data_IF_232739748530
#
_entry.id   IF_232739748530
#
_cell.length_a   1.000
_cell.length_b   1.000
_cell.length_c   1.000
_cell.angle_alpha   90.00
_cell.angle_beta   90.00
_cell.angle_gamma   90.00
#
_symmetry.space_group_name_H-M   'P 1'
#
loop_
_entity.id
_entity.type
_entity.pdbx_description
1 polymer ?
#
# COMPACT_ATOMS: atom_id res chain seq x y z
N UNK A 1 -7.22 5.06 20.35
CA UNK A 1 -6.13 6.14 19.55
C UNK A 1 -7.63 7.05 19.43
N UNK A 2 -7.06 8.55 19.65
CA UNK A 2 -7.65 9.46 19.59
C UNK A 2 -8.02 9.88 18.26
N UNK A 3 -9.42 10.22 17.82
CA UNK A 3 -9.72 10.62 16.37
C UNK A 3 -9.64 11.94 16.50
N UNK A 4 -9.01 12.55 15.63
CA UNK A 4 -8.88 14.12 15.33
C UNK A 4 -9.39 14.44 14.11
N UNK A 5 -9.84 13.84 13.44
CA UNK A 5 -10.57 14.13 12.01
C UNK A 5 -12.32 14.89 11.97
N UNK A 6 -12.12 15.24 11.00
CA UNK A 6 -13.87 15.76 10.48
C UNK A 6 -14.77 14.96 10.79
N UNK A 7 -14.74 13.26 11.17
CA UNK A 7 -15.30 12.77 11.98
C UNK A 7 -15.54 12.08 13.37
N UNK A 8 -16.16 12.94 14.27
CA UNK A 8 -16.29 12.29 15.30
C UNK A 8 -14.93 12.87 16.15
N UNK A 9 -14.52 14.01 16.45
CA UNK A 9 -13.88 14.55 17.19
C UNK A 9 -13.36 14.29 18.38
N UNK A 10 -12.13 13.84 19.03
CA UNK A 10 -12.52 13.68 20.79
C UNK A 10 -13.16 11.99 20.89
N UNK A 11 -13.32 11.18 20.18
CA UNK A 11 -13.77 10.19 19.54
C UNK A 11 -12.16 9.03 20.19
N UNK A 12 -12.40 8.37 21.22
CA UNK A 12 -11.64 6.88 20.79
C UNK A 12 -11.86 5.73 20.11
N UNK A 13 -11.29 5.22 19.01
CA UNK A 13 -11.30 4.39 18.03
C UNK A 13 -10.31 3.45 18.52
N UNK A 14 -10.59 1.94 18.17
CA UNK A 14 -9.52 1.18 17.34
C UNK A 14 -8.98 1.47 16.19
N UNK A 15 -7.79 0.30 15.89
CA UNK A 15 -7.50 1.11 14.71
C UNK A 15 -8.22 0.34 13.97
N UNK A 16 -8.98 -1.00 13.71
CA UNK A 16 -10.03 -1.70 13.16
C UNK A 16 -11.34 -0.19 13.01
N UNK A 17 -11.84 -0.11 13.88
CA UNK A 17 -12.53 1.08 13.96
C UNK A 17 -12.30 2.25 12.75
N UNK A 18 -11.34 2.81 13.24
CA UNK A 18 -10.53 3.92 11.87
C UNK A 18 -10.52 3.40 10.90
N UNK A 19 -10.12 1.96 10.37
CA UNK A 19 -9.94 1.41 9.01
C UNK A 19 -11.14 1.13 8.14
N UNK A 20 -12.27 0.95 9.33
CA UNK A 20 -13.46 0.61 8.38
C UNK A 20 -14.61 1.76 8.23
N UNK A 21 -14.54 1.40 6.75
CA UNK A 21 -15.71 2.37 5.98
C UNK A 21 -16.65 1.75 5.06
N UNK A 22 -17.78 2.50 5.01
CA UNK A 22 -19.10 2.01 3.87
C UNK A 22 -18.01 2.33 2.83
N UNK A 23 -18.14 1.99 1.63
CA UNK A 23 -18.06 2.46 0.34
C UNK A 23 -19.51 2.10 -0.49
N UNK A 24 -19.18 3.40 -1.50
CA UNK A 24 -20.13 4.40 -2.59
C UNK A 24 -19.66 3.00 -3.64
N UNK A 25 -20.64 1.77 -3.90
CA UNK A 25 -20.09 1.19 -4.91
C UNK A 25 -19.00 0.01 -4.90
N UNK A 26 -19.56 -0.80 -5.92
CA UNK A 26 -18.51 -2.57 -5.75
C UNK A 26 -17.93 -2.98 -6.40
N UNK A 27 -17.11 -1.73 -7.43
CA UNK A 27 -15.91 -1.42 -8.08
C UNK A 27 -14.31 -1.80 -7.76
N UNK A 28 -13.75 -1.78 -8.20
CA UNK A 28 -12.11 -1.41 -7.71
C UNK A 28 -11.81 -0.37 -6.69
N UNK A 29 -11.48 -0.69 -5.84
CA UNK A 29 -11.01 0.71 -4.91
C UNK A 29 -9.38 0.64 -4.64
N UNK A 30 -8.96 1.59 -4.92
CA UNK A 30 -7.01 1.44 -4.31
C UNK A 30 -6.86 2.32 -3.32
N UNK A 31 -6.39 2.14 -2.61
CA UNK A 31 -5.60 3.07 -1.46
C UNK A 31 -4.31 2.17 -1.41
N UNK A 32 -3.67 3.61 -1.19
CA UNK A 32 -1.79 3.78 -0.69
C UNK A 32 -1.52 3.76 0.77
N UNK A 33 -1.26 2.72 1.20
CA UNK A 33 -0.36 2.88 2.88
C UNK A 33 1.42 2.84 2.67
N UNK A 34 1.45 4.40 3.62
CA UNK A 34 2.18 4.77 3.68
C UNK A 34 3.27 5.00 4.89
N UNK A 35 4.53 5.07 5.66
CA UNK A 35 4.54 5.70 6.64
C UNK A 35 5.56 6.85 6.35
N UNK A 36 5.75 8.32 6.65
CA UNK A 36 6.67 9.15 6.57
C UNK A 36 7.00 9.86 7.73
N UNK A 37 8.14 10.37 7.36
CA UNK A 37 8.74 11.21 8.45
C UNK A 37 8.67 12.66 8.21
N UNK A 38 8.60 13.70 9.60
CA UNK A 38 8.32 15.46 9.14
C UNK A 38 9.60 15.83 8.52
N UNK A 39 10.82 15.37 7.73
CA UNK A 39 11.51 15.38 6.82
C UNK A 39 11.33 15.05 5.81
N UNK A 40 10.02 14.32 5.12
CA UNK A 40 9.33 13.43 4.42
C UNK A 40 10.50 12.65 3.88
N UNK A 41 10.58 11.57 4.58
CA UNK A 41 11.35 10.20 4.17
C UNK A 41 10.15 9.35 4.52
N UNK A 42 10.53 8.22 3.54
CA UNK A 42 9.71 6.81 3.88
C UNK A 42 10.33 5.37 4.22
N UNK A 43 11.42 5.95 4.13
CA UNK A 43 12.67 4.75 4.63
C UNK A 43 13.85 5.17 5.54
N UNK A 44 14.57 4.64 6.32
CA UNK A 44 15.93 4.52 6.85
C UNK A 44 16.96 3.63 6.55
N UNK A 45 17.74 3.97 5.85
CA UNK A 45 18.69 2.73 5.47
C UNK A 45 18.18 1.86 4.59
N UNK A 46 16.90 2.46 3.82
CA UNK A 46 16.37 1.36 2.87
C UNK A 46 15.23 0.80 3.40
N UNK A 47 15.10 0.93 4.72
CA UNK A 47 13.62 -0.02 5.19
C UNK A 47 12.92 1.14 6.07
N UNK A 48 11.37 1.04 6.18
CA UNK A 48 10.56 1.54 6.63
C UNK A 48 9.95 1.27 8.02
N UNK A 49 10.87 -0.03 8.31
CA UNK A 49 10.44 -0.42 9.98
C UNK A 49 11.11 0.39 10.86
N UNK A 50 12.22 1.56 10.39
CA UNK A 50 12.70 1.74 11.71
C UNK A 50 11.93 2.98 12.08
N UNK A 51 11.10 3.60 10.90
CA UNK A 51 10.48 4.64 10.97
C UNK A 51 8.76 4.73 12.09
N UNK A 52 8.33 3.49 11.88
CA UNK A 52 7.17 2.94 12.35
C UNK A 52 7.45 2.61 14.30
N UNK A 53 6.44 1.94 14.53
CA UNK A 53 6.35 1.42 15.93
C UNK A 53 4.70 0.59 16.27
N UNK A 54 4.75 0.01 17.52
CA UNK A 54 3.63 -0.91 17.71
C UNK A 54 2.76 -0.49 17.44
N UNK A 55 2.17 1.06 17.53
CA UNK A 55 0.86 1.63 16.99
C UNK A 55 0.57 1.94 15.02
N UNK A 56 1.85 2.02 14.50
CA UNK A 56 1.94 1.81 13.30
C UNK A 56 1.51 0.17 12.91
N UNK A 57 2.34 -0.49 13.78
CA UNK A 57 2.46 -1.80 13.07
C UNK A 57 0.33 -2.55 13.43
N UNK A 58 -0.12 -1.94 14.41
CA UNK A 58 -1.22 -2.22 14.30
C UNK A 58 -1.97 -2.03 13.43
N UNK A 59 -1.84 -0.31 12.95
CA UNK A 59 -2.72 0.35 12.08
C UNK A 59 -2.79 -0.37 10.55
N UNK A 60 -1.45 -0.65 10.18
CA UNK A 60 -1.07 -1.33 9.18
C UNK A 60 -1.69 -2.72 9.03
N UNK A 61 -1.91 -3.87 10.27
CA UNK A 61 -2.61 -5.15 10.23
C UNK A 61 -3.88 -4.38 9.98
N UNK A 62 -4.57 -3.86 10.60
CA UNK A 62 -6.07 -3.04 10.69
C UNK A 62 -6.13 -3.02 9.18
N UNK A 63 -5.41 -2.09 8.09
CA UNK A 63 -5.31 -2.49 7.12
C UNK A 63 -5.88 -3.64 6.12
N UNK A 64 -4.31 -4.47 6.51
CA UNK A 64 -4.39 -5.54 5.89
C UNK A 64 -5.81 -6.35 6.06
N UNK A 65 -6.24 -6.54 7.35
CA UNK A 65 -7.33 -7.42 7.74
C UNK A 65 -8.90 -6.34 6.85
N UNK A 66 -8.66 -5.32 6.62
CA UNK A 66 -9.64 -4.49 5.89
C UNK A 66 -9.89 -4.84 4.09
N UNK A 67 -8.56 -5.34 3.34
CA UNK A 67 -8.42 -5.13 2.28
C UNK A 67 -8.74 -6.86 1.61
N UNK A 68 -8.93 -7.13 0.35
CA UNK A 68 -9.20 -7.96 -0.63
C UNK A 68 -7.71 -8.26 -1.03
N UNK A 69 -6.68 -7.78 -0.66
CA UNK A 69 -5.46 -8.01 -1.59
C UNK A 69 -4.38 -6.94 -1.67
N UNK A 70 -3.29 -7.40 -1.25
CA UNK A 70 -2.23 -6.49 -0.59
C UNK A 70 -1.69 -6.47 -2.41
N UNK A 71 -0.95 -5.25 -2.61
CA UNK A 71 -0.21 -4.83 -4.05
C UNK A 71 0.71 -3.81 -3.33
N UNK A 72 2.17 -4.69 -3.92
CA UNK A 72 3.43 -3.77 -3.11
C UNK A 72 4.69 -4.44 -4.72
N UNK A 73 5.43 -3.20 -4.82
CA UNK A 73 6.70 -3.28 -5.75
C UNK A 73 7.36 -4.22 -5.08
N UNK A 74 8.21 -5.20 -6.41
CA UNK A 74 9.49 -5.80 -6.10
C UNK A 74 10.79 -5.43 -5.54
N UNK A 75 10.85 -4.22 -5.40
CA UNK A 75 11.77 -3.44 -4.86
C UNK A 75 11.71 -3.60 -3.34
N UNK A 76 10.43 -3.31 -2.77
CA UNK A 76 9.79 -3.54 -1.50
C UNK A 76 9.92 -4.78 -1.04
N UNK A 77 9.70 -5.60 -1.58
CA UNK A 77 9.49 -7.28 -0.94
C UNK A 77 10.99 -7.33 -0.54
N UNK A 78 11.86 -7.26 -1.86
CA UNK A 78 13.43 -6.71 -1.45
C UNK A 78 13.77 -6.40 -0.28
N UNK A 79 13.80 -5.20 -0.39
CA UNK A 79 14.04 -4.00 0.81
C UNK A 79 13.88 -4.45 2.25
N UNK A 80 12.44 -5.06 2.32
CA UNK A 80 11.69 -4.97 3.44
C UNK A 80 12.26 -6.53 4.32
N UNK A 81 12.59 -7.64 3.01
CA UNK A 81 12.11 -9.05 3.93
C UNK A 81 11.15 -9.30 3.73
N UNK A 82 10.31 -8.94 3.03
CA UNK A 82 8.77 -9.08 3.14
C UNK A 82 7.96 -10.55 3.18
N UNK A 83 7.73 -10.98 4.63
CA UNK A 83 7.51 -12.15 5.06
C UNK A 83 5.92 -12.46 4.59
N UNK A 84 5.33 -13.60 5.32
CA UNK A 84 3.77 -13.75 5.36
C UNK A 84 2.99 -12.95 5.69
N UNK A 85 2.17 -12.52 5.44
CA UNK A 85 0.89 -11.91 5.89
C UNK A 85 0.39 -12.51 7.44
N UNK A 86 0.04 -11.72 8.00
CA UNK A 86 -0.77 -12.37 9.34
C UNK A 86 -2.16 -13.30 8.98
N UNK A 87 -2.86 -12.66 8.53
CA UNK A 87 -4.62 -12.81 7.88
C UNK A 87 -3.82 -13.71 6.39
N UNK A 88 -4.29 -15.01 7.44
CA UNK A 88 -4.26 -16.52 6.18
C UNK A 88 -4.45 -16.81 4.95
N UNK A 89 -5.62 -15.84 4.54
CA UNK A 89 -6.14 -15.79 3.12
C UNK A 89 -5.83 -14.66 2.65
N UNK A 90 -4.85 -13.60 3.20
CA UNK A 90 -4.43 -12.72 2.14
C UNK A 90 -3.37 -12.60 1.32
N UNK A 91 -4.01 -12.55 0.30
CA UNK A 91 -3.20 -12.56 -0.97
C UNK A 91 -1.75 -11.39 -1.49
N UNK A 92 -0.49 -11.73 -1.87
CA UNK A 92 -0.16 -10.15 -2.01
C UNK A 92 0.38 -10.70 -4.22
N UNK A 93 0.10 -9.31 -4.08
CA UNK A 93 0.78 -8.99 -5.63
C UNK A 93 1.51 -8.47 -6.33
N UNK A 94 2.73 -8.75 -6.28
CA UNK A 94 3.95 -8.55 -6.29
C UNK A 94 4.15 -7.88 -7.69
N UNK A 95 4.59 -6.18 -7.97
CA UNK A 95 4.93 -5.63 -9.41
C UNK A 95 5.74 -5.56 -9.69
N UNK A 96 6.14 -6.11 -10.69
CA UNK A 96 7.56 -6.56 -11.59
C UNK A 96 7.54 -6.32 -13.06
N UNK A 97 8.11 -6.29 -13.71
CA UNK A 97 7.98 -6.28 -14.98
C UNK A 97 9.62 -7.39 -15.46
N UNK A 98 10.91 -7.80 -14.65
CA UNK A 98 11.28 -8.14 -14.91
C UNK A 98 11.64 -9.23 -14.48
N UNK A 99 10.28 -10.10 -13.46
CA UNK A 99 10.34 -11.40 -12.72
C UNK A 99 11.28 -11.98 -11.67
N UNK A 100 12.07 -10.90 -11.78
CA UNK A 100 13.38 -10.95 -10.51
C UNK A 100 12.78 -11.05 -9.34
N UNK A 101 12.35 -12.56 -9.17
CA UNK A 101 12.22 -12.47 -7.70
C UNK A 101 12.39 -13.80 -7.57
N UNK A 102 13.05 -14.53 -6.29
CA UNK A 102 13.54 -15.77 -5.54
C UNK A 102 12.25 -16.27 -4.83
N UNK A 103 12.09 -17.24 -5.55
CA UNK A 103 10.11 -18.02 -6.02
C UNK A 103 10.60 -19.30 -4.72
N UNK A 104 11.46 -18.99 -3.72
CA UNK A 104 11.79 -19.62 -2.61
C UNK A 104 11.43 -19.13 -1.37
N UNK A 105 11.15 -17.64 -1.13
CA UNK A 105 10.64 -16.74 -0.59
C UNK A 105 9.11 -17.52 0.33
N UNK A 106 9.10 -17.77 1.80
CA UNK A 106 7.81 -18.03 2.22
C UNK A 106 6.41 -17.42 1.47
N UNK A 107 6.53 -16.40 1.02
CA UNK A 107 5.58 -15.74 0.21
C UNK A 107 4.98 -16.05 -1.22
N UNK A 108 6.19 -16.71 -1.89
CA UNK A 108 5.91 -17.57 -2.99
C UNK A 108 5.38 -18.84 -2.80
N UNK A 109 6.23 -19.31 -2.36
CA UNK A 109 6.83 -21.01 -2.11
C UNK A 109 5.09 -20.93 -1.61
N UNK A 110 4.31 -20.87 -0.58
CA UNK A 110 3.01 -20.83 0.23
C UNK A 110 1.86 -20.78 -0.47
N UNK A 111 2.50 -19.71 -2.01
CA UNK A 111 0.63 -19.79 -2.51
C UNK A 111 0.43 -18.21 -2.96
N UNK A 112 1.04 -17.31 -1.68
CA UNK A 112 0.07 -16.50 -1.40
C UNK A 112 0.48 -15.34 -1.70
N UNK A 113 2.14 -15.35 -2.39
CA UNK A 113 2.05 -14.41 -3.27
C UNK A 113 2.49 -14.77 -4.66
N UNK A 114 1.82 -13.72 -5.90
CA UNK A 114 2.09 -13.92 -7.05
C UNK A 114 2.25 -12.58 -7.50
N UNK A 115 2.65 -12.57 -8.75
CA UNK A 115 3.02 -11.80 -9.66
C UNK A 115 2.35 -11.06 -10.49
N UNK A 116 2.32 -9.68 -10.72
CA UNK A 116 1.60 -8.27 -11.51
C UNK A 116 2.87 -8.52 -12.71
N UNK A 117 2.72 -8.62 -13.67
CA UNK A 117 3.98 -8.47 -14.91
C UNK A 117 3.59 -7.76 -16.39
N UNK A 118 4.05 -7.66 -17.23
CA UNK A 118 3.70 -7.85 -19.03
C UNK A 118 3.57 -9.06 -19.63
N UNK A 119 2.84 -9.30 -20.70
CA UNK A 119 2.43 -10.52 -21.58
C UNK A 119 3.86 -10.71 -21.59
N UNK A 120 4.77 -10.08 -22.31
CA UNK A 120 5.81 -10.34 -22.83
C UNK A 120 6.99 -10.37 -21.87
N UNK A 121 6.74 -10.28 -20.36
CA UNK A 121 7.48 -10.55 -19.06
C UNK A 121 8.38 -12.41 -19.25
N UNK A 122 9.71 -12.02 -18.74
CA UNK A 122 10.24 -13.17 -18.82
C UNK A 122 9.65 -14.43 -18.02
N UNK A 123 9.88 -15.68 -18.40
CA UNK A 123 9.29 -16.87 -17.83
C UNK A 123 9.49 -17.09 -15.85
N UNK A 124 8.48 -16.90 -15.36
CA UNK A 124 9.09 -17.52 -14.07
C UNK A 124 7.89 -18.82 -13.08
N UNK A 125 8.04 -19.26 -12.04
CA UNK A 125 7.52 -20.84 -11.82
C UNK A 125 6.35 -19.80 -10.51
N UNK A 126 6.32 -18.84 -10.39
CA UNK A 126 5.37 -18.08 -9.91
C UNK A 126 4.14 -17.35 -10.53
N UNK A 127 2.63 -18.09 -10.19
CA UNK A 127 1.79 -17.52 -10.26
C UNK A 127 1.75 -16.22 -10.60
N UNK A 128 1.52 -15.66 -11.93
CA UNK A 128 1.36 -14.33 -12.04
C UNK A 128 -0.02 -13.73 -13.40
N UNK A 129 -0.15 -12.80 -13.08
CA UNK A 129 -1.21 -11.98 -13.48
C UNK A 129 -0.83 -10.97 -14.40
N UNK A 130 -1.53 -11.37 -15.80
CA UNK A 130 -0.16 -10.77 -17.54
C UNK A 130 -1.13 -9.56 -17.55
N UNK A 131 -0.80 -8.55 -17.63
CA UNK A 131 -1.37 -7.49 -17.73
C UNK A 131 -0.61 -6.13 -19.20
N UNK A 132 -1.05 -5.45 -20.21
CA UNK A 132 -0.73 -4.95 -21.13
C UNK A 132 0.93 -5.97 -21.90
N UNK A 133 1.70 -4.80 -22.55
CA UNK A 133 3.18 -5.39 -23.30
C UNK A 133 4.01 -4.62 -23.35
N UNK A 134 5.10 -4.51 -23.35
CA UNK A 134 6.14 -3.60 -22.51
C UNK A 134 6.07 -2.71 -21.17
N UNK A 135 5.28 -2.27 -20.96
CA UNK A 135 4.45 -1.75 -19.74
C UNK A 135 3.19 -2.56 -18.92
N UNK A 136 3.09 -2.38 -17.84
CA UNK A 136 2.12 -3.28 -16.87
C UNK A 136 0.46 -2.10 -17.37
N UNK A 137 -0.14 -2.97 -17.83
CA UNK A 137 -1.35 -2.46 -17.87
C UNK A 137 -2.20 -2.13 -16.69
N UNK A 138 -2.16 -1.01 -15.92
CA UNK A 138 -2.23 -1.00 -14.85
C UNK A 138 -4.45 -1.21 -14.18
N UNK A 139 -4.87 -0.44 -15.05
CA UNK A 139 -6.19 -0.36 -15.32
C UNK A 139 -6.96 -1.97 -15.26
N UNK A 140 -6.39 -2.91 -16.39
CA UNK A 140 -6.23 -4.32 -16.96
C UNK A 140 -6.05 -4.82 -15.24
N UNK A 141 -5.06 -4.92 -14.84
CA UNK A 141 -4.30 -5.50 -13.23
C UNK A 141 -4.84 -5.70 -12.00
N UNK A 142 -5.88 -4.01 -11.93
CA UNK A 142 -6.50 -3.69 -10.78
C UNK A 142 -7.95 -4.09 -11.06
N UNK A 143 -8.63 -4.10 -12.59
CA UNK A 143 -10.10 -5.13 -12.21
C UNK A 143 -9.93 -6.43 -12.18
N UNK A 144 -8.54 -7.25 -12.44
CA UNK A 144 -8.21 -8.81 -12.31
C UNK A 144 -7.74 -8.73 -10.69
N UNK A 145 -7.06 -7.87 -10.18
CA UNK A 145 -6.85 -8.25 -8.64
C UNK A 145 -8.37 -8.06 -8.02
N UNK A 146 -8.77 -7.25 -8.10
CA UNK A 146 -10.41 -6.89 -7.46
C UNK A 146 -10.94 -8.15 -8.13
N UNK A 147 -11.28 -8.26 -9.09
CA UNK A 147 -12.16 -9.45 -9.60
C UNK A 147 -12.04 -10.89 -8.99
N UNK A 148 -10.63 -11.33 -7.76
CA UNK A 148 -10.17 -12.51 -7.32
C UNK A 148 -9.87 -11.88 -5.77
N UNK A 149 -10.48 -10.68 -5.37
CA UNK A 149 -10.63 -9.65 -3.77
C UNK A 149 -11.78 -10.23 -3.48
N UNK A 150 -12.71 -10.71 -2.30
CA UNK A 150 -13.97 -10.76 -1.90
C UNK A 150 -14.76 -9.37 -2.24
N UNK A 151 -13.73 -8.28 -1.85
CA UNK A 151 -14.27 -6.98 -1.73
C UNK A 151 -13.83 -5.92 -2.57
N UNK A 152 -12.92 -6.14 -3.65
CA UNK A 152 -12.57 -5.49 -4.41
C UNK A 152 -11.32 -4.28 -3.92
N UNK A 153 -10.65 -4.07 -2.79
CA UNK A 153 -10.19 -3.43 -1.84
C UNK A 153 -8.85 -3.97 -2.05
N UNK A 154 -8.32 -2.93 -2.68
CA UNK A 154 -6.60 -3.10 -3.69
C UNK A 154 -5.40 -2.51 -2.21
N UNK A 155 -5.15 -2.74 -1.63
CA UNK A 155 -4.10 -1.91 -0.21
C UNK A 155 -2.49 -2.01 -1.00
N UNK A 156 -2.44 -0.86 -1.39
CA UNK A 156 -1.13 -0.14 -1.83
C UNK A 156 0.15 -0.38 -1.03
N UNK A 157 1.16 -0.86 -0.83
CA UNK A 157 1.85 -0.81 0.42
C UNK A 157 3.65 -0.38 -0.68
N UNK A 158 3.23 0.39 -1.67
CA UNK A 158 4.30 1.08 -2.34
C UNK A 158 5.33 -0.09 -3.21
N UNK A 159 6.70 0.27 -3.82
CA UNK A 159 7.47 1.69 -3.21
C UNK A 159 7.05 2.67 -4.17
N UNK A 160 7.89 3.51 -4.17
CA UNK A 160 7.41 5.42 -4.48
C UNK A 160 6.99 5.38 -5.88
N UNK A 161 7.44 4.35 -6.62
CA UNK A 161 7.99 3.88 -7.87
C UNK A 161 6.58 3.85 -8.43
N UNK A 162 5.66 2.54 -8.14
CA UNK A 162 4.26 1.85 -8.17
C UNK A 162 3.61 3.28 -7.86
N UNK A 163 3.73 3.41 -6.72
CA UNK A 163 2.57 4.83 -5.77
C UNK A 163 2.68 5.88 -7.01
N UNK A 164 3.55 6.29 -7.73
CA UNK A 164 3.59 6.64 -8.47
C UNK A 164 2.81 6.80 -10.13
N UNK A 165 2.70 5.79 -10.08
CA UNK A 165 1.92 5.40 -11.60
C UNK A 165 0.99 5.58 -11.25
N UNK A 166 0.26 4.56 -10.42
CA UNK A 166 -1.23 4.88 -9.76
C UNK A 166 -1.85 5.92 -10.03
N UNK A 167 -1.05 6.77 -9.51
CA UNK A 167 -1.17 8.51 -8.85
C UNK A 167 -1.33 8.63 -10.70
N UNK A 168 -0.37 9.06 -11.61
CA UNK A 168 -0.51 9.17 -12.87
C UNK A 168 -1.33 8.56 -13.39
N UNK A 169 -1.77 7.62 -13.39
CA UNK A 169 -2.97 7.09 -14.36
C UNK A 169 -4.68 6.89 -13.45
N UNK A 170 -4.58 8.22 -12.71
CA UNK A 170 -5.56 8.61 -11.65
C UNK A 170 -6.52 7.17 -11.02
N UNK A 171 -5.83 6.07 -10.84
CA UNK A 171 -6.19 5.00 -10.43
C UNK A 171 -6.30 4.67 -8.51
N UNK A 172 -5.85 6.26 -7.69
CA UNK A 172 -6.09 6.18 -6.39
C UNK A 172 -6.96 6.86 -5.78
N UNK A 173 -7.85 5.94 -5.15
CA UNK A 173 -8.91 6.86 -4.50
C UNK A 173 -9.13 6.78 -2.69
N UNK A 174 -8.06 6.65 -2.35
CA UNK A 174 -7.66 6.97 -1.13
C UNK A 174 -5.82 7.12 -0.32
N UNK A 175 -5.56 8.02 0.00
CA UNK A 175 -4.26 7.53 0.70
C UNK A 175 -4.23 7.33 2.30
N UNK A 176 -3.63 6.22 3.03
CA UNK A 176 -3.44 5.98 4.59
C UNK A 176 -2.38 6.82 4.62
N UNK A 177 -1.89 7.68 5.44
CA UNK A 177 -0.37 8.06 5.55
C UNK A 177 -0.26 7.93 7.46
N UNK A 178 0.84 7.56 7.84
CA UNK A 178 1.28 7.38 9.11
C UNK A 178 2.02 8.73 8.94
N UNK A 179 2.16 9.36 9.69
CA UNK A 179 3.21 10.05 10.13
C UNK A 179 3.90 9.72 10.91
N UNK A 180 5.10 9.59 11.09
CA UNK A 180 6.27 9.21 12.24
C UNK A 180 6.46 10.65 13.33
N UNK A 181 6.71 10.27 14.76
CA UNK A 181 7.47 11.47 15.16
C UNK A 181 8.56 11.21 15.27
N UNK A 182 9.51 10.52 14.00
CA UNK A 182 11.03 10.53 14.04
C UNK A 182 11.29 11.11 13.03
N UNK A 183 12.64 11.47 13.05
CA UNK A 183 13.07 12.21 11.49
C UNK A 183 14.12 10.98 10.95
N UNK A 184 14.21 10.96 9.67
CA UNK A 184 15.19 9.75 9.33
C UNK A 184 16.56 10.44 9.03
N UNK A 185 16.87 11.68 8.57
CA UNK A 185 17.97 12.10 8.54
C UNK A 185 18.83 12.04 6.85
N UNK A 186 20.25 11.93 6.86
CA UNK A 186 20.63 11.95 5.68
C UNK A 186 20.96 10.29 5.32
N UNK A 187 20.60 9.37 5.88
CA UNK A 187 19.67 8.00 5.11
C UNK A 187 18.04 8.03 4.81
N UNK A 188 17.95 9.08 4.47
CA UNK A 188 16.81 8.83 4.28
C UNK A 188 15.92 8.34 2.84
N UNK A 189 15.12 7.65 2.65
CA UNK A 189 14.44 7.21 1.13
C UNK A 189 13.79 7.83 0.84
N UNK A 190 13.41 8.17 -0.29
CA UNK A 190 12.49 8.88 -1.22
C UNK A 190 11.06 8.73 -0.64
N UNK A 191 9.90 10.28 -0.75
CA UNK A 191 9.09 10.52 -0.99
C UNK A 191 8.01 9.28 -1.25
N UNK A 192 6.43 9.76 -0.81
CA UNK A 192 5.71 8.79 -0.77
C UNK A 192 5.27 8.10 -2.45
N UNK A 193 5.38 9.16 -3.50
CA UNK A 193 5.31 8.97 -4.53
C UNK A 193 6.66 9.43 -5.45
N UNK A 194 7.31 9.01 -6.19
CA UNK A 194 8.33 9.62 -6.95
C UNK A 194 8.20 10.24 -8.43
N UNK A 195 8.30 11.65 -8.77
CA UNK A 195 8.38 11.75 -9.75
C UNK A 195 6.50 11.75 -10.75
N UNK A 196 5.90 11.96 -10.24
CA UNK A 196 4.69 12.01 -10.53
C UNK A 196 4.30 13.22 -11.38
N UNK A 197 3.79 13.10 -12.31
CA UNK A 197 3.60 14.53 -13.25
C UNK A 197 2.39 15.12 -13.45
N UNK A 198 1.22 14.90 -12.45
CA UNK A 198 0.11 15.21 -12.33
C UNK A 198 -0.27 15.32 -10.41
N UNK A 199 -0.88 16.90 -10.47
CA UNK A 199 -1.71 17.27 -8.97
C UNK A 199 -2.76 16.44 -9.07
N UNK A 200 -2.98 15.99 -8.00
CA UNK A 200 -4.31 15.66 -7.43
C UNK A 200 -4.78 15.79 -6.40
N UNK A 201 -6.02 16.38 -6.17
CA UNK A 201 -6.60 16.45 -4.63
C UNK A 201 -7.04 15.71 -4.18
N UNK A 202 -6.29 15.37 -3.02
CA UNK A 202 -7.30 15.10 -2.10
C UNK A 202 -8.07 15.63 -0.75
N UNK A 203 -8.78 14.74 -0.10
CA UNK A 203 -9.45 15.69 1.06
C UNK A 203 -9.17 15.27 2.46
N UNK A 204 -8.79 15.37 3.67
CA UNK A 204 -8.87 14.76 5.17
C UNK A 204 -10.08 14.03 5.08
N UNK A 205 -10.01 12.54 4.85
CA UNK A 205 -11.63 12.16 5.56
C UNK A 205 -11.82 11.44 6.80
N UNK A 206 -10.34 11.51 7.47
CA UNK A 206 -10.32 10.84 8.71
C UNK A 206 -8.52 11.19 9.79
N UNK A 207 -8.47 12.05 10.42
CA UNK A 207 -7.11 11.44 11.15
C UNK A 207 -7.58 10.86 12.82
N UNK A 208 -6.41 10.74 13.25
CA UNK A 208 -6.61 10.04 14.48
C UNK A 208 -4.78 9.96 14.97
N UNK A 209 -4.50 10.37 16.05
CA UNK A 209 -3.13 9.97 17.02
C UNK A 209 -3.46 8.89 17.92
N UNK A 210 -2.04 8.31 18.21
CA UNK A 210 -1.72 7.58 19.13
C UNK A 210 -0.20 7.39 19.32
N UNK A 211 0.19 7.21 20.30
CA UNK A 211 2.10 7.00 21.00
C UNK A 211 3.22 7.84 19.66
N UNK A 212 2.63 9.33 19.69
CA UNK A 212 3.40 10.30 18.84
C UNK A 212 3.16 10.03 17.06
N UNK A 213 2.39 8.79 16.99
CA UNK A 213 2.03 8.89 15.12
C UNK A 213 0.73 9.69 15.26
N UNK A 214 1.03 10.01 13.94
CA UNK A 214 -0.39 10.81 13.18
C UNK A 214 -0.65 9.62 12.17
N UNK A 215 -2.14 9.19 12.45
CA UNK A 215 -2.40 8.61 11.27
C UNK A 215 -3.64 9.61 10.42
N UNK A 216 -3.65 9.66 9.09
CA UNK A 216 -4.45 10.47 8.34
C UNK A 216 -4.90 9.45 6.89
N UNK A 217 -6.07 9.62 6.68
CA UNK A 217 -6.90 9.03 5.80
C UNK A 217 -7.52 10.31 5.12
N UNK A 218 -6.68 10.15 3.99
CA UNK A 218 -7.21 11.60 2.64
C UNK A 218 -7.88 10.22 1.77
N UNK A 219 -9.21 10.88 0.92
CA UNK A 219 -10.21 10.41 0.15
C UNK A 219 -9.83 11.57 -1.53
N UNK A 220 -9.97 10.74 -2.48
CA UNK A 220 -10.15 11.89 -3.50
C UNK A 220 -11.17 12.32 -4.00
N UNK A 221 -11.05 14.03 -4.11
CA UNK A 221 -11.87 14.81 -4.31
C UNK A 221 -12.21 14.34 -5.85
N UNK A 222 -13.52 14.42 -5.91
CA UNK A 222 -14.36 14.02 -7.51
C UNK A 222 -14.76 15.19 -7.68
#
# INVERSE_FOLDING_TARGET
>A
MLRTGPLSPGTEVSPQEFVTRQRNGNGPWVEICMITTPDGATSHDGRSAPLGGPADQAMLRAWRSACGVVMVGAGTVRAEGYGLPSRPDLRVAVVTKSCNVDAGLPLFASGRGYLVTTTDAPYTPVETVRCGTGEIDFHAAISELAARSDNGIIHVEGGPTLNAALLDLDLVDAINLTFSHRLAGPHSGDAIATATRSQRRFVIADAAIQDGFVFVRYERAR
#
